data_IF_035588064362
#
_entry.id   IF_035588064362
#
_cell.length_a   1.000
_cell.length_b   1.000
_cell.length_c   1.000
_cell.angle_alpha   90.00
_cell.angle_beta   90.00
_cell.angle_gamma   90.00
#
_symmetry.space_group_name_H-M   'P 1'
#
loop_
_entity.id
_entity.type
_entity.pdbx_description
1 polymer ?
#
# COMPACT_ATOMS: atom_id res chain seq x y z
N UNK A 1 -5.61 -7.78 4.12
CA UNK A 1 -4.32 -7.51 4.77
C UNK A 1 -3.50 -8.51 3.92
N UNK A 2 -3.28 -9.87 4.21
CA UNK A 2 -2.58 -10.61 4.17
C UNK A 2 -1.72 -10.61 2.57
N UNK A 3 -2.55 -9.86 1.11
CA UNK A 3 -1.88 -9.30 -0.05
C UNK A 3 -0.62 -8.67 0.00
N UNK A 4 -0.91 -7.62 0.81
CA UNK A 4 -0.17 -6.40 1.35
C UNK A 4 0.85 -7.08 1.92
N UNK A 5 1.03 -7.58 3.06
CA UNK A 5 2.25 -8.78 3.32
C UNK A 5 2.93 -9.32 2.74
N UNK A 6 2.27 -10.02 1.89
CA UNK A 6 2.85 -10.94 0.51
C UNK A 6 3.27 -10.24 -0.46
N UNK A 7 2.80 -9.00 -0.74
CA UNK A 7 3.27 -7.79 -1.35
C UNK A 7 4.75 -7.34 -0.93
N UNK A 8 4.56 -6.94 0.25
CA UNK A 8 6.10 -6.44 0.77
C UNK A 8 7.61 -7.32 0.72
N UNK A 9 6.58 -8.35 1.09
CA UNK A 9 7.83 -9.83 1.05
C UNK A 9 8.59 -10.27 -0.27
N UNK A 10 7.28 -9.94 -1.25
CA UNK A 10 8.08 -10.26 -2.30
C UNK A 10 8.91 -9.12 -3.08
N UNK A 11 8.64 -8.02 -2.68
CA UNK A 11 9.18 -6.97 -3.18
C UNK A 11 10.45 -6.21 -2.23
N UNK A 12 10.75 -6.42 -1.38
CA UNK A 12 11.28 -6.23 -0.43
C UNK A 12 13.29 -6.25 -0.45
N UNK A 13 13.45 -6.73 -1.58
CA UNK A 13 14.77 -6.68 -2.92
C UNK A 13 14.87 -6.05 -3.48
N UNK A 14 13.96 -5.24 -3.54
CA UNK A 14 13.59 -4.61 -4.91
C UNK A 14 13.27 -2.56 -4.67
N UNK A 15 13.60 -1.70 -5.13
CA UNK A 15 13.18 -0.36 -5.27
C UNK A 15 11.75 -0.34 -4.96
N UNK A 16 10.90 -0.91 -4.18
CA UNK A 16 9.38 -1.05 -3.64
C UNK A 16 9.58 -0.65 -2.17
N UNK A 17 8.73 0.54 -1.79
CA UNK A 17 8.03 0.50 -0.62
C UNK A 17 6.50 0.77 -0.47
N UNK A 18 6.44 -0.68 0.59
CA UNK A 18 5.07 -1.20 0.56
C UNK A 18 4.25 0.07 1.90
N UNK A 19 3.27 0.60 1.97
CA UNK A 19 3.25 1.70 3.35
C UNK A 19 1.36 1.28 3.36
N UNK A 20 1.19 0.99 4.77
CA UNK A 20 0.16 0.99 4.92
C UNK A 20 -0.93 2.44 5.73
N UNK A 21 -1.67 3.00 5.72
CA UNK A 21 -2.45 3.95 6.00
C UNK A 21 -3.56 3.98 6.77
N UNK A 22 -3.78 3.70 7.98
CA UNK A 22 -4.98 3.51 9.03
C UNK A 22 -5.39 4.71 9.33
N UNK A 23 -6.76 5.17 8.73
CA UNK A 23 -7.56 6.21 9.13
C UNK A 23 -7.97 6.30 10.36
N UNK A 24 -8.17 5.16 11.35
CA UNK A 24 -8.18 5.01 12.52
C UNK A 24 -7.27 5.51 14.15
N UNK A 25 -8.21 5.51 15.31
CA UNK A 25 -7.01 5.72 16.43
C UNK A 25 -6.04 5.29 17.05
N UNK A 26 -4.83 5.04 16.76
CA UNK A 26 -4.47 3.96 16.98
C UNK A 26 -4.38 3.58 18.43
N UNK A 27 -4.37 2.45 18.90
CA UNK A 27 -4.76 1.64 19.80
C UNK A 27 -3.52 0.34 20.09
N UNK A 28 -3.53 -0.15 21.10
CA UNK A 28 -2.82 -1.48 21.75
C UNK A 28 -4.00 -2.67 20.77
N UNK A 29 -5.17 -2.57 20.73
CA UNK A 29 -5.82 -3.58 20.00
C UNK A 29 -5.34 -3.74 18.73
N UNK A 30 -5.65 -2.11 17.85
CA UNK A 30 -4.36 -2.06 16.57
C UNK A 30 -3.27 -2.87 16.37
N UNK A 31 -2.29 -2.25 17.36
CA UNK A 31 -1.09 -2.91 17.24
C UNK A 31 -1.02 -4.26 17.62
N UNK A 32 -1.81 -5.08 18.04
CA UNK A 32 -1.84 -6.63 18.36
C UNK A 32 -2.09 -6.94 16.98
N UNK A 33 -3.34 -6.13 16.12
CA UNK A 33 -3.89 -6.74 15.35
C UNK A 33 -2.81 -6.86 14.48
N UNK A 34 -1.77 -6.22 14.23
CA UNK A 34 -0.77 -5.79 12.93
C UNK A 34 0.35 -6.84 13.54
N UNK A 35 0.56 -7.39 14.66
CA UNK A 35 1.77 -8.48 15.48
C UNK A 35 1.14 -10.02 15.02
N UNK A 36 -0.32 -10.20 15.43
CA UNK A 36 -0.70 -11.43 14.85
C UNK A 36 -0.78 -11.34 13.40
N UNK A 37 -1.08 -10.53 12.29
CA UNK A 37 -1.26 -10.44 11.27
C UNK A 37 0.32 -10.42 10.52
N UNK A 38 1.19 -10.70 11.26
CA UNK A 38 3.08 -10.34 10.65
C UNK A 38 3.20 -9.30 10.10
N UNK A 39 2.22 -8.43 10.01
CA UNK A 39 2.73 -7.33 9.06
C UNK A 39 4.13 -6.43 9.50
N UNK A 40 5.03 -6.28 8.77
CA UNK A 40 6.51 -5.83 8.97
C UNK A 40 6.57 -4.32 8.08
N UNK A 41 5.47 -4.13 7.25
CA UNK A 41 6.19 -2.98 6.18
C UNK A 41 5.44 -1.83 7.24
N UNK A 42 5.96 -0.55 6.51
CA UNK A 42 5.42 0.61 7.43
C UNK A 42 4.07 1.09 7.26
N UNK A 43 3.54 1.12 8.79
CA UNK A 43 2.07 1.50 8.82
C UNK A 43 1.81 2.91 9.27
N UNK A 44 1.53 3.77 8.45
CA UNK A 44 0.79 4.97 9.10
C UNK A 44 -0.37 5.19 9.91
N UNK A 45 -0.35 6.47 10.73
CA UNK A 45 -1.97 6.49 11.10
C UNK A 45 -2.10 8.10 10.41
N UNK A 46 -3.68 8.07 10.53
CA UNK A 46 -4.24 9.12 9.74
C UNK A 46 -5.01 9.88 10.35
N UNK A 47 -5.32 9.80 11.68
CA UNK A 47 -6.25 10.52 12.74
C UNK A 47 -7.48 11.91 12.19
N UNK A 48 -6.50 12.26 11.48
CA UNK A 48 -7.28 13.93 10.86
C UNK A 48 -7.47 13.66 9.53
N UNK A 49 -7.03 12.24 8.93
CA UNK A 49 -7.41 12.20 7.82
C UNK A 49 -7.07 13.03 6.28
N UNK A 50 -5.62 13.57 6.73
CA UNK A 50 -5.03 14.45 6.06
C UNK A 50 -4.59 13.83 4.75
N UNK A 51 -3.94 12.57 5.14
CA UNK A 51 -3.42 11.80 3.74
C UNK A 51 -5.02 11.51 3.00
N UNK A 52 -5.76 10.92 3.62
CA UNK A 52 -7.34 10.48 2.88
C UNK A 52 -7.72 11.46 2.10
N UNK A 53 -7.92 12.69 2.70
CA UNK A 53 -8.49 13.91 1.81
C UNK A 53 -7.60 14.17 0.99
N UNK A 54 -5.98 14.46 0.80
CA UNK A 54 -5.27 14.60 -0.05
C UNK A 54 -5.32 13.49 -1.34
N UNK A 55 -5.60 12.36 -1.07
CA UNK A 55 -5.40 11.14 -1.97
C UNK A 55 -6.93 11.06 -2.66
N UNK A 56 -8.07 11.96 -1.95
CA UNK A 56 -9.44 11.57 -2.52
C UNK A 56 -10.01 10.61 -2.39
N UNK A 57 -9.50 9.97 -0.94
CA UNK A 57 -10.00 8.64 -0.44
C UNK A 57 -11.56 8.40 0.31
N UNK A 58 -12.30 8.07 -0.89
CA UNK A 58 -13.79 8.25 -0.51
C UNK A 58 -14.29 6.75 -0.07
N UNK A 59 -13.18 5.45 0.15
CA UNK A 59 -13.54 4.41 0.27
C UNK A 59 -12.61 3.48 0.91
N UNK A 60 -12.72 2.54 1.80
CA UNK A 60 -11.61 1.55 1.83
C UNK A 60 -11.74 0.26 1.70
N UNK A 61 -10.99 -0.90 1.26
CA UNK A 61 -9.44 -0.46 0.86
C UNK A 61 -9.36 0.53 -0.32
N UNK A 62 -8.68 1.63 -0.71
CA UNK A 62 -8.03 2.24 -1.34
C UNK A 62 -6.43 2.16 -1.82
N UNK A 63 -6.21 1.55 -2.88
CA UNK A 63 -4.60 1.41 -3.36
C UNK A 63 -4.28 2.53 -4.29
N UNK A 64 -2.69 2.80 -3.54
CA UNK A 64 -2.36 3.99 -4.85
C UNK A 64 -0.89 3.17 -5.22
N UNK A 65 -0.75 3.64 -6.42
CA UNK A 65 0.61 3.22 -6.61
C UNK A 65 1.72 4.28 -7.49
N UNK A 66 2.38 4.50 -6.94
CA UNK A 66 3.36 5.84 -6.75
C UNK A 66 4.82 5.81 -7.41
N UNK A 67 5.04 6.14 -9.24
CA UNK A 67 6.27 6.00 -9.44
C UNK A 67 7.55 7.07 -8.64
N UNK A 68 8.27 6.49 -9.23
CA UNK A 68 9.76 7.19 -8.45
C UNK A 68 9.93 8.15 -8.55
N UNK A 69 8.69 9.44 -9.52
CA UNK A 69 9.37 10.31 -9.87
C UNK A 69 7.91 11.28 -8.72
N UNK A 70 7.26 10.91 -8.00
CA UNK A 70 6.41 10.68 -6.79
C UNK A 70 4.77 10.95 -7.77
N UNK A 71 4.52 10.59 -8.83
CA UNK A 71 3.49 10.40 -9.34
C UNK A 71 2.00 9.24 -9.50
N UNK A 72 1.17 9.40 -9.29
CA UNK A 72 0.21 8.40 -8.79
C UNK A 72 -0.31 7.99 -10.23
N UNK A 73 0.19 6.31 -10.34
CA UNK A 73 0.13 5.98 -11.42
C UNK A 73 -0.97 5.32 -11.92
N UNK A 74 -1.25 4.73 -11.01
CA UNK A 74 -2.30 3.57 -10.47
C UNK A 74 -3.31 3.73 -9.42
N UNK A 75 -4.75 4.02 -9.13
CA UNK A 75 -5.56 4.02 -8.24
C UNK A 75 -6.98 2.72 -8.56
N UNK A 76 -6.92 2.03 -7.33
CA UNK A 76 -8.10 1.01 -7.50
C UNK A 76 -8.91 1.49 -6.04
N UNK A 77 -10.06 1.48 -5.97
CA UNK A 77 -11.08 1.35 -4.92
C UNK A 77 -11.40 0.14 -4.64
N UNK A 78 -11.52 -0.43 -3.30
CA UNK A 78 -12.22 -1.79 -2.94
C UNK A 78 -11.13 -2.79 -3.41
N UNK A 79 -11.10 -3.95 -3.39
CA UNK A 79 -10.42 -5.22 -3.27
C UNK A 79 -11.10 -6.45 -3.70
N UNK A 80 -10.65 -6.97 -4.34
CA UNK A 80 -11.37 -8.39 -5.09
C UNK A 80 -10.87 -9.22 -4.94
N UNK A 81 -10.53 -11.16 -5.22
CA UNK A 81 -9.64 -11.84 -5.29
C UNK A 81 -8.90 -11.47 -6.68
N UNK A 82 -7.44 -12.09 -6.89
CA UNK A 82 -6.84 -11.55 -8.02
C UNK A 82 -6.14 -10.21 -7.97
N UNK A 83 -6.86 -9.31 -7.30
CA UNK A 83 -6.26 -7.88 -7.89
C UNK A 83 -4.99 -7.29 -6.92
N UNK A 84 -4.63 -8.38 -6.60
CA UNK A 84 -2.80 -8.50 -5.83
C UNK A 84 -1.76 -9.01 -6.91
N UNK A 85 -2.54 -9.78 -8.30
CA UNK A 85 -1.61 -9.88 -9.25
C UNK A 85 -1.57 -8.44 -9.93
N UNK A 86 -2.90 -8.11 -10.24
CA UNK A 86 -3.08 -6.83 -11.05
C UNK A 86 -1.93 -5.82 -10.69
N UNK A 87 -1.61 -5.42 -9.19
CA UNK A 87 -0.91 -4.82 -8.27
C UNK A 87 0.56 -4.94 -8.76
N UNK A 88 0.86 -6.35 -9.22
CA UNK A 88 1.93 -6.88 -9.37
C UNK A 88 2.51 -6.47 -10.37
N UNK A 89 1.77 -6.77 -11.11
CA UNK A 89 2.02 -6.14 -13.21
C UNK A 89 2.00 -4.76 -12.89
N UNK A 90 1.41 -3.87 -12.73
CA UNK A 90 1.80 -2.57 -12.64
C UNK A 90 3.00 -2.19 -11.95
N UNK A 91 3.69 -2.73 -10.65
CA UNK A 91 4.50 -2.27 -10.13
C UNK A 91 5.65 -2.82 -11.26
N UNK A 92 5.63 -3.95 -11.52
CA UNK A 92 6.65 -4.36 -12.65
C UNK A 92 6.95 -3.68 -13.96
N UNK A 93 5.67 -2.91 -14.32
CA UNK A 93 5.66 -1.99 -15.15
C UNK A 93 6.03 -0.82 -14.92
N UNK A 94 6.22 -0.11 -13.54
CA UNK A 94 7.16 0.72 -13.32
C UNK A 94 8.23 0.42 -12.74
N UNK A 95 9.00 -0.52 -12.09
CA UNK A 95 10.41 -1.13 -11.92
C UNK A 95 11.07 -1.17 -13.20
N UNK A 96 10.45 -1.98 -14.59
CA UNK A 96 10.71 -1.69 -15.70
C UNK A 96 11.45 -0.40 -16.51
N UNK A 97 10.45 0.89 -15.84
CA UNK A 97 10.90 1.94 -15.99
C UNK A 97 12.13 2.93 -15.68
N UNK A 98 12.11 2.24 -14.25
CA UNK A 98 13.74 2.54 -13.48
C UNK A 98 14.73 1.41 -13.98
N UNK A 99 14.36 0.58 -14.37
CA UNK A 99 15.91 -0.43 -14.82
C UNK A 99 15.92 0.48 -16.07
N UNK A 100 15.36 0.92 -17.04
CA UNK A 100 15.39 1.36 -18.84
C UNK A 100 16.51 2.67 -18.16
N UNK A 101 16.17 3.26 -17.13
CA UNK A 101 16.66 4.73 -16.83
C UNK A 101 18.38 4.53 -16.85
#
# INVERSE_FOLDING_TARGET
LPHLVELAERYADRPVAVVSIDGGIRSEAASDFLDENKVRHLVLNDEERTAFNAYGVSGVPTTVIIDHAGRLMFRHVGFAPGMEKRFAQEIETLLGWIEEA
#
